data_IF_501272019316
#
_entry.id   IF_501272019316
#
_cell.length_a   1.000
_cell.length_b   1.000
_cell.length_c   1.000
_cell.angle_alpha   90.00
_cell.angle_beta   90.00
_cell.angle_gamma   90.00
#
_symmetry.space_group_name_H-M   'P 1'
#
loop_
_entity.id
_entity.type
_entity.pdbx_description
1 polymer ?
#
# COMPACT_ATOMS: atom_id res chain seq x y z
N UNK A 1 -5.73 20.01 -11.64
CA UNK A 1 -5.42 19.27 -10.27
C UNK A 1 -5.11 18.01 -10.31
N UNK A 2 -3.70 17.14 -10.63
CA UNK A 2 -3.00 16.14 -11.12
C UNK A 2 -2.23 15.34 -9.94
N UNK A 3 -2.40 16.19 -8.74
CA UNK A 3 -1.54 15.60 -7.51
C UNK A 3 -2.15 14.56 -6.23
N UNK A 4 -3.00 13.69 -6.74
CA UNK A 4 -4.23 12.74 -6.36
C UNK A 4 -3.40 11.55 -6.82
N UNK A 5 -2.76 11.16 -7.72
CA UNK A 5 -2.79 9.96 -8.07
C UNK A 5 -1.27 10.12 -8.17
N UNK A 6 -0.38 10.67 -7.64
CA UNK A 6 0.81 10.58 -7.95
C UNK A 6 1.61 10.12 -5.95
N UNK A 7 0.44 10.99 -5.21
CA UNK A 7 0.70 10.82 -3.81
C UNK A 7 -0.20 9.37 -3.29
N UNK A 8 -0.92 8.98 -4.25
CA UNK A 8 -1.59 6.94 -4.06
C UNK A 8 -0.72 6.62 -4.13
N UNK A 9 0.02 6.78 -5.17
CA UNK A 9 1.32 6.08 -5.89
C UNK A 9 2.47 5.55 -4.63
N UNK A 10 2.74 6.99 -4.32
CA UNK A 10 3.79 6.99 -3.00
C UNK A 10 3.04 6.76 -2.04
N UNK A 11 2.63 6.77 -1.67
CA UNK A 11 1.36 6.13 -0.03
C UNK A 11 0.84 4.36 -0.13
N UNK A 12 0.97 3.90 -1.58
CA UNK A 12 1.06 2.46 -1.51
C UNK A 12 2.37 1.73 -1.75
N UNK A 13 3.78 2.52 -2.30
CA UNK A 13 4.82 2.45 -2.50
C UNK A 13 5.38 2.12 -1.09
N UNK A 14 4.92 3.21 0.10
CA UNK A 14 5.47 3.30 0.94
C UNK A 14 5.15 2.51 2.22
N UNK A 15 3.59 1.65 2.12
CA UNK A 15 3.11 0.57 2.25
C UNK A 15 3.67 -0.65 2.25
N UNK A 16 4.10 -0.68 0.98
CA UNK A 16 4.40 -1.64 0.19
C UNK A 16 5.90 -2.07 1.02
N UNK A 17 7.01 -1.05 0.70
CA UNK A 17 8.69 -1.08 1.00
C UNK A 17 8.06 -1.36 2.64
N UNK A 18 7.84 -0.82 3.47
CA UNK A 18 7.32 -1.11 5.08
C UNK A 18 6.83 -2.49 5.33
N UNK A 19 5.82 -2.65 4.84
CA UNK A 19 4.92 -4.44 4.46
C UNK A 19 6.21 -5.39 4.36
N UNK A 20 6.81 -5.38 3.40
CA UNK A 20 7.71 -6.33 2.91
C UNK A 20 8.08 -7.34 3.30
N UNK A 21 9.54 -6.44 4.19
CA UNK A 21 10.50 -6.63 4.70
C UNK A 21 9.77 -7.34 6.57
N UNK A 22 8.59 -6.78 7.15
CA UNK A 22 7.62 -7.34 7.96
C UNK A 22 7.02 -8.87 7.62
N UNK A 23 6.89 -9.15 6.72
CA UNK A 23 6.58 -10.54 6.47
C UNK A 23 7.82 -11.46 6.11
N UNK A 24 8.61 -11.08 5.42
CA UNK A 24 9.89 -11.60 5.93
C UNK A 24 10.26 -11.93 6.92
N UNK A 25 9.87 -11.26 8.14
CA UNK A 25 10.73 -11.36 9.68
C UNK A 25 9.35 -11.70 9.99
N UNK A 26 8.39 -12.50 10.05
CA UNK A 26 7.15 -13.15 10.67
C UNK A 26 6.21 -12.03 11.41
N UNK A 27 6.68 -10.54 11.54
CA UNK A 27 5.81 -9.70 11.66
C UNK A 27 4.56 -9.40 11.20
N UNK A 28 3.39 -10.62 11.96
CA UNK A 28 2.28 -10.27 11.78
C UNK A 28 1.89 -9.04 11.75
N UNK A 29 1.82 -8.19 12.63
CA UNK A 29 1.55 -6.65 12.82
C UNK A 29 1.63 -5.79 12.13
N UNK A 30 2.90 -5.89 11.97
CA UNK A 30 3.48 -4.96 10.50
C UNK A 30 3.64 -5.53 8.86
N UNK A 31 3.21 -6.75 9.26
CA UNK A 31 2.45 -7.64 7.70
C UNK A 31 1.32 -6.96 7.10
N UNK A 32 0.62 -6.53 8.15
CA UNK A 32 -1.13 -6.25 7.80
C UNK A 32 -0.97 -4.73 7.05
N UNK A 33 0.10 -3.94 7.10
CA UNK A 33 0.37 -2.99 6.54
C UNK A 33 0.24 -3.67 4.92
N UNK A 34 1.22 -4.60 4.19
CA UNK A 34 0.42 -5.17 2.70
C UNK A 34 -0.96 -5.50 2.29
N UNK A 35 -1.29 -5.89 3.13
CA UNK A 35 -3.08 -6.39 3.28
C UNK A 35 -3.80 -4.78 3.55
N UNK A 36 -3.29 -3.75 4.17
CA UNK A 36 -3.52 -2.50 3.47
C UNK A 36 -3.50 -2.11 2.29
N UNK A 37 -2.07 -2.15 1.85
CA UNK A 37 -2.15 -2.01 0.30
C UNK A 37 -2.64 -2.75 -0.38
N UNK A 38 -2.71 -4.07 -0.29
CA UNK A 38 -3.58 -4.66 -1.51
C UNK A 38 -4.92 -4.44 -1.49
N UNK A 39 -5.75 -3.59 -0.38
CA UNK A 39 -6.93 -3.05 -0.26
C UNK A 39 -7.30 -1.82 -0.90
N UNK A 40 -6.30 -0.74 -0.66
CA UNK A 40 -6.08 0.18 -1.55
C UNK A 40 -5.99 -0.26 -2.31
N UNK A 41 -5.03 -0.71 -3.37
CA UNK A 41 -5.26 -1.27 -4.86
C UNK A 41 -6.32 -1.55 -5.78
N UNK A 42 -6.82 -2.60 -4.56
CA UNK A 42 -8.71 -3.16 -4.83
C UNK A 42 -9.75 -2.05 -4.73
N UNK A 43 -9.99 -1.24 -4.20
CA UNK A 43 -10.91 0.40 -3.39
C UNK A 43 -10.71 1.25 -3.99
N UNK A 44 -9.02 1.09 -4.84
CA UNK A 44 -9.49 2.64 -5.55
C UNK A 44 -9.69 2.27 -6.85
N UNK A 45 -10.95 3.85 -7.32
CA UNK A 45 -11.60 3.39 -8.74
C UNK A 45 -10.56 4.12 -9.19
N UNK A 46 -10.38 3.15 -10.47
CA UNK A 46 -9.78 3.51 -11.37
C UNK A 46 -10.70 4.16 -12.02
N UNK A 47 -10.61 5.25 -12.30
CA UNK A 47 -11.15 6.75 -12.79
C UNK A 47 -11.35 5.69 -14.47
N UNK A 48 -12.45 5.81 -14.41
CA UNK A 48 -13.22 5.48 -16.05
C UNK A 48 -12.89 7.14 -16.93
#
# INVERSE_FOLDING_TARGET
MMMRKTWMLGFLGFLSIRGMPAVLAGDLLNAAWILWAAWFIHFTPKKE
#
